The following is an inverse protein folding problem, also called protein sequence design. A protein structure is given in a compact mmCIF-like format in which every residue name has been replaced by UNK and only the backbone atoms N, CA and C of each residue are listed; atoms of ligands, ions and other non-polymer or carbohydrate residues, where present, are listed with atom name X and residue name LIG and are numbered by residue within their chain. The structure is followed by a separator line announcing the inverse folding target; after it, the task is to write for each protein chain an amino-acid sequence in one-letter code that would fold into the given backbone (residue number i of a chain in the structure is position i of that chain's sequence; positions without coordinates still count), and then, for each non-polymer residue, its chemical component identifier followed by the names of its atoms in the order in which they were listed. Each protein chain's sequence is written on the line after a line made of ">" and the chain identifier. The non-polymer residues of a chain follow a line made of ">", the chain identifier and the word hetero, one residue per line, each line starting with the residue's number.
data_IF_724662587180
#
_entry.id   IF_724662587180
#
_cell.length_a   1.000
_cell.length_b   1.000
_cell.length_c   1.000
_cell.angle_alpha   90.00
_cell.angle_beta   90.00
_cell.angle_gamma   90.00
#
_symmetry.space_group_name_H-M   'P 1'
#
loop_
_entity.id
_entity.type
_entity.pdbx_description
1 polymer ?
#
# COMPACT_ATOMS: atom_id res chain seq x y z
N UNK A 1 -33.97 44.04 -55.18
CA UNK A 1 -35.06 43.64 -55.78
C UNK A 1 -36.57 43.21 -55.23
N UNK A 2 -36.86 44.80 -55.38
CA UNK A 2 -38.02 45.05 -55.87
C UNK A 2 -38.85 44.39 -56.65
N UNK A 3 -40.06 44.39 -56.26
CA UNK A 3 -41.05 44.38 -56.82
C UNK A 3 -42.31 44.60 -55.83
N UNK A 4 -42.57 46.21 -56.34
CA UNK A 4 -44.33 47.02 -57.16
C UNK A 4 -44.98 46.29 -56.70
N UNK A 5 -46.10 46.59 -55.97
CA UNK A 5 -47.10 47.76 -56.33
C UNK A 5 -47.97 47.36 -57.65
N UNK A 6 -49.15 47.10 -57.35
CA UNK A 6 -50.43 47.89 -57.84
C UNK A 6 -51.53 48.10 -57.03
N UNK A 7 -52.33 48.84 -56.92
CA UNK A 7 -53.83 49.06 -56.19
C UNK A 7 -54.43 48.58 -57.21
N UNK A 8 -56.00 48.70 -56.93
CA UNK A 8 -57.29 49.23 -57.76
C UNK A 8 -58.39 48.58 -57.21
N UNK A 9 -58.82 49.86 -56.90
CA UNK A 9 -60.43 49.87 -56.37
C UNK A 9 -61.35 49.45 -57.17
N UNK A 10 -62.11 48.37 -57.27
CA UNK A 10 -63.76 48.38 -57.83
C UNK A 10 -64.94 48.96 -57.22
N UNK A 11 -65.10 50.35 -57.57
CA UNK A 11 -66.78 50.78 -57.06
C UNK A 11 -67.77 50.38 -58.19
N UNK A 12 -69.07 49.96 -58.06
CA UNK A 12 -69.95 50.46 -58.82
C UNK A 12 -70.23 48.99 -59.16
N UNK A 13 -71.91 48.66 -59.50
CA UNK A 13 -72.96 49.79 -59.01
C UNK A 13 -74.04 48.16 -59.96
N UNK A 14 -74.77 48.04 -59.37
CA UNK A 14 -76.60 47.33 -60.49
C UNK A 14 -76.56 45.92 -59.80
N UNK A 15 -78.13 45.75 -59.40
CA UNK A 15 -79.51 46.89 -58.92
C UNK A 15 -80.14 45.60 -58.75
N UNK A 16 -81.10 46.07 -57.93
CA UNK A 16 -82.58 45.72 -57.59
C UNK A 16 -82.92 44.31 -57.07
N UNK A 17 -83.36 44.40 -55.49
CA UNK A 17 -84.34 43.50 -55.02
C UNK A 17 -85.05 44.73 -54.28
N UNK A 18 -85.94 45.16 -54.95
CA UNK A 18 -87.26 46.13 -53.46
C UNK A 18 -87.22 45.78 -52.50
N UNK A 19 -87.32 46.01 -51.43
CA UNK A 19 -88.01 45.89 -50.10
C UNK A 19 -89.34 46.20 -50.04
N UNK A 20 -90.84 45.63 -49.97
CA UNK A 20 -91.80 45.96 -49.67
C UNK A 20 -91.50 46.05 -48.25
N UNK A 21 -92.43 47.61 -47.99
CA UNK A 21 -93.18 47.94 -46.42
C UNK A 21 -93.82 46.41 -46.00
N UNK A 22 -93.92 46.50 -44.73
CA UNK A 22 -94.10 45.58 -43.82
C UNK A 22 -95.55 45.28 -44.62
N UNK A 23 -95.50 43.75 -44.37
CA UNK A 23 -96.64 43.04 -44.03
C UNK A 23 -96.65 42.32 -42.62
N UNK A 24 -98.11 42.23 -41.53
CA UNK A 24 -97.62 41.67 -40.46
C UNK A 24 -99.05 40.12 -40.88
N UNK A 25 -98.20 38.92 -41.00
CA UNK A 25 -98.73 38.00 -41.04
C UNK A 25 -99.02 37.38 -39.82
N UNK A 26 -100.17 37.86 -39.81
CA UNK A 26 -100.79 37.10 -38.74
C UNK A 26 -101.72 36.38 -39.39
N UNK A 27 -101.13 35.22 -40.02
CA UNK A 27 -101.91 34.26 -40.78
C UNK A 27 -102.64 33.58 -40.41
N UNK A 28 -104.34 33.43 -40.42
CA UNK A 28 -104.90 32.72 -39.21
C UNK A 28 -105.32 30.96 -39.90
N UNK A 29 -104.46 30.82 -41.06
CA UNK A 29 -104.38 29.20 -41.51
C UNK A 29 -102.79 28.71 -40.48
N UNK A 30 -102.40 29.45 -39.95
CA UNK A 30 -101.20 28.69 -38.87
C UNK A 30 -101.39 27.74 -38.00
N UNK A 31 -102.46 28.20 -37.52
CA UNK A 31 -103.02 27.30 -36.32
C UNK A 31 -103.71 25.88 -36.86
N UNK A 32 -104.46 26.15 -38.23
CA UNK A 32 -104.41 24.68 -38.88
C UNK A 32 -103.51 23.64 -38.98
N UNK A 33 -102.14 24.10 -39.70
CA UNK A 33 -100.97 23.45 -40.29
C UNK A 33 -100.89 22.81 -38.97
N UNK A 34 -100.87 23.55 -37.62
CA UNK A 34 -100.17 23.37 -36.37
C UNK A 34 -100.78 22.20 -35.76
N UNK A 35 -102.18 22.24 -35.72
CA UNK A 35 -103.44 21.13 -35.29
C UNK A 35 -102.97 19.97 -36.27
N UNK A 36 -102.83 20.02 -37.51
CA UNK A 36 -102.54 18.99 -38.34
C UNK A 36 -100.74 18.52 -38.51
N UNK A 37 -99.90 18.84 -37.76
CA UNK A 37 -98.35 18.18 -37.77
C UNK A 37 -98.44 17.42 -36.02
N UNK A 38 -99.73 18.18 -35.22
CA UNK A 38 -99.50 17.48 -34.01
C UNK A 38 -100.54 15.83 -34.07
N UNK A 39 -101.45 16.02 -35.32
CA UNK A 39 -102.14 14.63 -35.26
C UNK A 39 -101.41 13.62 -36.22
N UNK A 40 -99.92 13.99 -36.93
CA UNK A 40 -99.34 13.31 -37.61
C UNK A 40 -98.29 13.19 -37.02
N UNK A 41 -97.67 13.41 -35.35
CA UNK A 41 -96.88 13.24 -34.69
C UNK A 41 -95.54 13.90 -34.94
N UNK A 42 -95.77 15.10 -35.66
CA UNK A 42 -94.43 15.83 -36.46
C UNK A 42 -94.41 16.76 -35.47
N UNK A 43 -95.28 16.91 -34.70
CA UNK A 43 -94.58 18.18 -33.82
C UNK A 43 -93.70 17.66 -32.90
N UNK A 44 -93.77 16.41 -31.82
CA UNK A 44 -92.68 16.02 -30.89
C UNK A 44 -91.10 15.98 -32.23
N UNK A 45 -91.51 15.57 -33.75
CA UNK A 45 -89.59 15.57 -34.10
C UNK A 45 -89.09 16.79 -34.25
N UNK A 46 -89.52 17.75 -34.63
CA UNK A 46 -88.33 18.86 -34.18
C UNK A 46 -88.33 19.09 -33.06
N UNK A 47 -88.82 18.49 -32.13
CA UNK A 47 -88.00 19.21 -30.76
C UNK A 47 -87.46 17.75 -30.12
N UNK A 48 -86.75 16.57 -30.95
CA UNK A 48 -86.39 15.33 -30.80
C UNK A 48 -85.22 15.53 -31.74
N UNK A 49 -85.17 16.79 -32.52
CA UNK A 49 -84.33 16.69 -33.70
C UNK A 49 -83.57 17.59 -33.27
N UNK A 50 -83.93 18.94 -32.34
CA UNK A 50 -83.47 19.60 -31.98
C UNK A 50 -82.22 19.29 -30.63
N UNK A 51 -83.29 18.48 -30.26
CA UNK A 51 -82.61 17.59 -29.11
C UNK A 51 -81.06 17.01 -29.31
N UNK A 52 -81.34 16.41 -30.04
CA UNK A 52 -80.32 15.23 -31.35
C UNK A 52 -79.12 16.10 -31.65
N UNK A 53 -79.69 17.35 -32.32
CA UNK A 53 -78.60 18.18 -32.77
C UNK A 53 -77.49 18.79 -31.05
N UNK A 54 -78.53 18.84 -29.98
CA UNK A 54 -77.84 19.72 -29.03
C UNK A 54 -77.04 18.58 -28.50
N UNK A 55 -77.34 17.18 -28.59
CA UNK A 55 -76.60 15.89 -27.89
C UNK A 55 -75.22 15.74 -28.94
N UNK A 56 -75.49 15.99 -30.03
CA UNK A 56 -74.43 15.76 -31.65
C UNK A 56 -73.48 17.09 -31.07
N UNK A 57 -73.87 18.11 -30.92
CA UNK A 57 -72.89 19.14 -30.19
C UNK A 57 -72.45 19.09 -29.15
N UNK A 58 -73.13 18.64 -28.36
CA UNK A 58 -72.42 18.18 -26.43
C UNK A 58 -71.14 17.33 -26.71
N UNK A 59 -71.73 16.25 -27.69
CA UNK A 59 -70.50 15.27 -28.03
C UNK A 59 -69.87 15.33 -28.84
N UNK A 60 -69.59 16.07 -29.52
CA UNK A 60 -68.29 16.66 -30.26
C UNK A 60 -67.90 17.79 -29.76
N UNK A 61 -68.03 18.50 -28.43
CA UNK A 61 -67.42 19.27 -27.60
C UNK A 61 -66.80 18.50 -26.40
N UNK A 62 -67.19 16.67 -26.22
CA UNK A 62 -66.96 16.19 -25.00
C UNK A 62 -65.40 15.67 -25.87
N UNK A 63 -65.85 14.94 -27.10
CA UNK A 63 -64.76 14.21 -27.56
C UNK A 63 -63.55 15.00 -28.64
N UNK A 64 -63.97 16.82 -28.86
CA UNK A 64 -62.51 17.35 -28.64
C UNK A 64 -62.03 17.47 -27.55
N UNK A 65 -62.36 18.09 -26.71
CA UNK A 65 -61.95 17.57 -25.10
C UNK A 65 -61.37 16.47 -24.87
N UNK A 66 -61.78 15.45 -24.74
CA UNK A 66 -61.37 13.95 -24.73
C UNK A 66 -59.67 14.04 -25.68
N UNK A 67 -59.87 14.63 -27.07
CA UNK A 67 -59.10 14.43 -27.84
C UNK A 67 -57.81 15.41 -27.15
N UNK A 68 -57.78 16.94 -26.88
CA UNK A 68 -57.01 17.62 -26.03
C UNK A 68 -56.06 17.01 -25.16
N UNK A 69 -57.42 16.36 -24.08
CA UNK A 69 -56.56 15.57 -22.78
C UNK A 69 -55.47 14.34 -23.35
N UNK A 70 -56.24 14.09 -24.34
CA UNK A 70 -55.26 12.92 -24.90
C UNK A 70 -53.88 13.02 -25.61
N UNK A 71 -53.52 14.11 -25.97
CA UNK A 71 -52.73 14.84 -26.62
C UNK A 71 -51.62 15.36 -25.34
N UNK A 72 -52.44 16.37 -24.68
CA UNK A 72 -51.60 16.55 -23.35
C UNK A 72 -51.13 15.51 -22.37
N UNK A 73 -52.13 14.24 -22.57
CA UNK A 73 -51.54 13.31 -21.68
C UNK A 73 -50.04 12.58 -22.44
N UNK A 74 -50.13 12.69 -23.69
CA UNK A 74 -49.38 11.64 -24.56
C UNK A 74 -47.98 12.64 -24.94
N UNK A 75 -47.99 14.24 -24.70
CA UNK A 75 -47.03 15.00 -24.35
C UNK A 75 -46.04 14.70 -22.99
N UNK A 76 -46.62 14.60 -21.76
CA UNK A 76 -46.89 14.31 -20.18
C UNK A 76 -45.83 12.73 -20.69
N UNK A 77 -46.06 12.10 -21.16
CA UNK A 77 -45.85 10.39 -21.36
C UNK A 77 -44.40 10.70 -21.81
N UNK A 78 -44.26 11.41 -23.07
CA UNK A 78 -42.94 11.88 -23.89
C UNK A 78 -42.01 12.63 -22.91
N UNK A 79 -42.42 13.33 -22.04
CA UNK A 79 -41.75 14.30 -21.57
C UNK A 79 -41.14 13.67 -20.15
N UNK A 80 -41.78 12.81 -19.51
CA UNK A 80 -41.64 12.10 -18.68
C UNK A 80 -40.36 10.72 -19.25
N UNK A 81 -40.74 10.39 -20.31
CA UNK A 81 -39.73 9.28 -21.09
C UNK A 81 -38.74 9.68 -21.59
N UNK A 82 -38.26 11.32 -21.73
CA UNK A 82 -37.20 11.82 -22.16
C UNK A 82 -36.44 12.25 -20.43
N UNK A 83 -36.92 12.76 -19.34
CA UNK A 83 -36.77 13.13 -18.32
C UNK A 83 -35.89 11.62 -17.57
N UNK A 84 -36.35 10.42 -17.87
CA UNK A 84 -35.93 9.20 -17.54
C UNK A 84 -34.78 8.91 -18.14
N UNK A 85 -34.33 8.75 -19.67
CA UNK A 85 -33.45 9.08 -20.18
C UNK A 85 -32.25 9.78 -19.80
N UNK A 86 -32.95 11.19 -19.63
CA UNK A 86 -31.85 12.01 -19.19
C UNK A 86 -30.87 11.80 -17.91
N UNK A 87 -32.29 11.46 -16.85
CA UNK A 87 -31.72 10.64 -15.64
C UNK A 87 -30.76 9.53 -15.53
N UNK A 88 -30.81 8.66 -16.77
CA UNK A 88 -30.55 7.10 -16.87
C UNK A 88 -29.02 7.85 -17.66
N UNK A 89 -28.66 8.46 -18.44
CA UNK A 89 -27.29 9.10 -19.00
C UNK A 89 -26.66 9.77 -17.69
N UNK A 90 -26.91 10.77 -16.98
CA UNK A 90 -26.44 11.23 -16.28
C UNK A 90 -26.00 10.42 -14.97
N UNK A 91 -26.90 9.68 -14.28
CA UNK A 91 -26.27 8.35 -13.52
C UNK A 91 -25.64 7.68 -13.70
N UNK A 92 -25.55 6.91 -14.75
CA UNK A 92 -24.65 6.32 -15.07
C UNK A 92 -23.26 6.32 -15.33
N UNK A 93 -22.48 7.51 -15.45
CA UNK A 93 -20.98 7.62 -15.30
C UNK A 93 -20.79 7.61 -13.91
N UNK A 94 -22.15 8.05 -13.14
CA UNK A 94 -21.55 8.95 -11.43
C UNK A 94 -21.23 7.40 -10.64
N UNK A 95 -22.73 6.82 -10.97
CA UNK A 95 -22.46 5.50 -10.70
C UNK A 95 -20.73 4.38 -11.14
N UNK A 96 -20.43 4.85 -11.78
CA UNK A 96 -19.05 3.92 -12.71
C UNK A 96 -18.21 4.38 -11.96
N UNK A 97 -18.00 6.61 -11.75
CA UNK A 97 -16.78 6.86 -10.89
C UNK A 97 -17.62 6.45 -9.24
N UNK A 98 -18.41 6.43 -8.76
CA UNK A 98 -18.35 5.57 -7.30
C UNK A 98 -17.78 4.43 -7.50
N UNK A 99 -18.11 3.24 -8.36
CA UNK A 99 -18.16 2.18 -8.13
C UNK A 99 -15.91 1.87 -8.42
N UNK A 100 -15.46 2.71 -9.01
CA UNK A 100 -14.21 3.03 -9.01
C UNK A 100 -13.57 3.48 -7.82
N UNK A 101 -14.38 4.73 -7.16
CA UNK A 101 -13.71 5.16 -5.94
C UNK A 101 -13.86 4.52 -4.80
N UNK A 102 -14.78 3.60 -4.59
CA UNK A 102 -15.06 2.44 -3.74
C UNK A 102 -14.08 1.37 -4.04
N UNK A 103 -13.64 0.86 -4.88
CA UNK A 103 -12.45 -0.04 -5.53
C UNK A 103 -11.20 0.52 -5.03
N UNK A 104 -10.59 1.87 -5.29
CA UNK A 104 -9.70 2.61 -4.50
C UNK A 104 -9.20 2.77 -3.14
N UNK A 105 -10.47 3.11 -2.60
CA UNK A 105 -10.38 3.14 -1.07
C UNK A 105 -9.89 2.14 -0.56
N UNK A 106 -10.66 0.73 -1.20
CA UNK A 106 -10.58 -0.49 -0.59
C UNK A 106 -9.00 -0.83 -0.54
N UNK A 107 -8.44 -0.57 -1.94
CA UNK A 107 -7.24 -0.43 -1.93
C UNK A 107 -5.99 0.05 -1.14
N UNK A 108 -6.46 1.32 -1.05
CA UNK A 108 -5.46 2.00 0.18
C UNK A 108 -5.99 1.78 1.27
N UNK A 109 -7.40 1.23 1.67
CA UNK A 109 -7.09 1.17 3.36
C UNK A 109 -6.92 -0.68 3.29
N UNK A 110 -6.63 -1.86 2.41
CA UNK A 110 -5.39 -2.87 2.47
C UNK A 110 -4.11 -2.34 2.93
N UNK A 111 -3.31 -1.15 2.09
CA UNK A 111 -1.83 -0.86 1.83
C UNK A 111 -1.81 -0.49 3.19
N UNK A 112 -2.62 0.76 3.60
CA UNK A 112 -2.43 1.04 4.88
C UNK A 112 -2.92 -0.15 6.03
N UNK A 113 -3.23 -0.69 6.22
CA UNK A 113 -3.75 -2.15 7.10
C UNK A 113 -2.65 -3.35 7.00
N UNK A 114 -1.78 -3.18 5.74
CA UNK A 114 -0.55 -4.19 5.41
C UNK A 114 0.66 -2.93 6.26
N UNK A 115 1.39 -1.73 6.02
CA UNK A 115 1.79 -1.06 6.57
C UNK A 115 1.79 -0.43 7.74
N UNK A 116 0.14 -0.68 8.46
CA UNK A 116 0.16 -0.69 9.86
C UNK A 116 0.65 -2.17 10.72
N UNK A 117 0.49 -2.85 9.94
CA UNK A 117 0.32 -4.36 10.59
C UNK A 117 2.27 -4.95 11.06
N UNK A 118 2.64 -4.25 9.62
CA UNK A 118 3.99 -4.06 9.89
C UNK A 118 4.66 -2.95 10.87
N UNK A 119 4.23 -1.95 10.95
CA UNK A 119 4.73 -0.79 11.64
C UNK A 119 4.51 -1.69 13.33
N UNK A 120 2.97 -1.86 13.35
CA UNK A 120 2.97 -2.79 14.68
C UNK A 120 3.53 -3.91 15.29
N UNK A 121 4.00 -4.97 14.21
CA UNK A 121 4.94 -5.80 14.80
C UNK A 121 6.37 -5.49 14.67
N UNK A 122 6.64 -4.48 13.92
CA UNK A 122 8.09 -3.76 14.02
C UNK A 122 8.32 -3.27 15.41
N UNK A 123 7.13 -2.01 16.18
CA UNK A 123 7.18 -1.78 16.94
C UNK A 123 6.96 -2.82 18.74
N UNK A 124 6.19 -3.90 18.02
CA UNK A 124 6.39 -4.75 19.40
C UNK A 124 7.48 -5.75 19.58
N UNK A 125 8.53 -5.70 18.38
CA UNK A 125 9.65 -6.47 18.15
C UNK A 125 10.52 -5.65 18.75
N UNK A 126 10.87 -4.42 18.46
CA UNK A 126 10.98 -3.69 19.44
C UNK A 126 10.74 -3.05 20.67
N UNK A 127 10.32 -3.00 21.42
CA UNK A 127 9.50 -3.18 22.35
C UNK A 127 10.19 -4.52 23.07
N UNK A 128 9.87 -5.41 22.67
CA UNK A 128 10.75 -6.81 23.32
C UNK A 128 11.96 -6.36 23.23
N UNK A 129 12.71 -6.35 22.64
CA UNK A 129 13.91 -6.22 22.37
C UNK A 129 14.77 -5.02 23.77
N UNK A 130 13.84 -3.83 23.73
CA UNK A 130 14.13 -3.18 24.60
C UNK A 130 13.25 -3.26 25.86
N UNK A 131 12.71 -3.81 26.36
CA UNK A 131 12.01 -4.72 27.28
C UNK A 131 13.30 -5.96 27.75
N UNK A 132 13.75 -6.86 27.10
CA UNK A 132 14.99 -7.59 27.25
C UNK A 132 16.09 -6.54 27.67
N UNK A 133 16.41 -5.60 26.98
CA UNK A 133 17.64 -4.57 27.14
C UNK A 133 17.21 -3.84 28.49
N UNK A 134 16.12 -3.38 29.12
CA UNK A 134 16.07 -2.79 30.39
C UNK A 134 15.84 -3.58 31.88
N UNK A 135 15.21 -4.80 31.48
CA UNK A 135 15.15 -6.22 32.24
C UNK A 135 16.63 -6.61 33.08
N UNK A 136 17.49 -6.48 32.20
CA UNK A 136 18.65 -6.75 31.90
C UNK A 136 19.50 -5.14 32.92
N UNK A 137 19.18 -4.06 32.78
CA UNK A 137 19.61 -2.67 32.71
C UNK A 137 19.05 -1.75 33.69
N UNK A 138 18.08 -2.05 34.50
CA UNK A 138 17.18 -1.07 35.30
C UNK A 138 17.54 0.58 35.60
N UNK A 139 18.91 1.03 34.95
CA UNK A 139 19.18 2.32 35.95
C UNK A 139 19.74 3.24 34.69
N UNK A 140 19.18 2.92 33.26
CA UNK A 140 19.87 3.39 31.77
C UNK A 140 19.22 4.50 30.98
N UNK A 141 17.94 4.58 31.86
CA UNK A 141 16.61 5.61 30.83
C UNK A 141 17.19 7.22 31.22
N UNK A 142 18.30 8.16 31.80
CA UNK A 142 18.37 9.19 31.91
C UNK A 142 19.26 9.22 31.23
N UNK A 143 19.98 8.55 31.41
CA UNK A 143 21.84 8.44 30.56
C UNK A 143 21.63 8.03 29.49
N UNK A 144 20.94 8.10 28.34
CA UNK A 144 20.96 8.26 26.79
C UNK A 144 21.23 9.58 26.27
N UNK A 145 20.28 10.42 26.36
CA UNK A 145 19.88 11.31 26.00
C UNK A 145 20.67 12.70 26.71
N UNK A 146 21.18 12.29 27.89
CA UNK A 146 22.19 13.13 28.67
C UNK A 146 23.76 12.72 27.83
N UNK A 147 23.95 11.41 27.55
CA UNK A 147 25.28 11.23 27.14
C UNK A 147 25.24 11.86 25.83
N UNK A 148 23.81 11.91 24.89
CA UNK A 148 24.13 11.79 23.40
C UNK A 148 23.85 13.67 23.75
N UNK A 149 23.59 14.37 24.15
CA UNK A 149 23.92 15.80 24.24
C UNK A 149 25.33 16.14 25.18
N UNK A 150 25.57 15.63 25.67
CA UNK A 150 27.09 15.54 26.28
C UNK A 150 27.91 14.96 24.75
N UNK A 151 27.37 14.64 24.01
CA UNK A 151 28.22 13.78 22.79
C UNK A 151 28.61 15.37 21.81
N UNK A 152 27.25 15.93 21.67
CA UNK A 152 27.13 16.88 20.64
C UNK A 152 28.29 18.05 21.06
N UNK A 153 28.12 18.35 22.39
CA UNK A 153 28.71 19.25 22.79
C UNK A 153 30.24 19.24 22.77
N UNK A 154 30.70 17.98 23.25
CA UNK A 154 32.20 17.49 22.80
C UNK A 154 32.72 17.90 21.38
N UNK A 155 31.56 17.16 20.45
CA UNK A 155 31.81 17.20 18.87
C UNK A 155 32.08 18.72 18.70
N UNK A 156 31.26 20.08 18.98
CA UNK A 156 31.16 20.71 18.63
C UNK A 156 32.47 21.69 19.24
N UNK A 157 33.05 21.22 20.19
CA UNK A 157 33.57 21.87 21.17
C UNK A 157 34.95 21.51 20.27
N UNK A 158 35.41 20.11 19.61
CA UNK A 158 36.75 19.98 19.19
C UNK A 158 36.57 20.53 17.67
N UNK A 159 35.07 20.83 17.23
CA UNK A 159 35.19 21.38 16.13
C UNK A 159 36.23 22.85 15.80
N UNK A 160 35.67 23.33 17.10
CA UNK A 160 35.76 25.24 17.31
C UNK A 160 37.44 25.24 17.61
N UNK A 161 37.86 24.21 18.64
CA UNK A 161 39.10 24.08 18.71
C UNK A 161 39.80 23.77 17.49
N UNK A 162 39.39 22.72 16.71
CA UNK A 162 40.18 22.56 15.12
C UNK A 162 40.49 24.26 14.82
N UNK A 163 39.61 24.57 14.61
CA UNK A 163 39.36 26.24 13.87
C UNK A 163 40.29 27.10 14.44
N UNK A 164 40.18 26.87 15.55
CA UNK A 164 41.50 27.87 16.62
C UNK A 164 42.88 27.14 16.37
N UNK A 165 42.84 26.41 16.12
CA UNK A 165 44.50 25.88 16.10
C UNK A 165 44.85 24.84 17.25
N UNK A 166 44.07 25.10 18.19
CA UNK A 166 44.23 24.35 19.46
C UNK A 166 43.87 22.93 20.12
N UNK A 167 43.38 22.56 18.62
CA UNK A 167 42.78 20.90 18.65
C UNK A 167 43.70 20.03 19.57
N UNK A 168 45.24 20.03 18.60
CA UNK A 168 45.69 18.99 19.39
C UNK A 168 46.94 19.26 19.34
N UNK A 169 47.97 19.81 20.11
CA UNK A 169 49.44 19.55 19.89
C UNK A 169 49.75 18.50 20.92
N UNK A 170 49.86 17.46 20.38
CA UNK A 170 49.56 15.96 20.87
C UNK A 170 51.18 15.42 20.53
N UNK A 171 52.16 15.09 21.33
CA UNK A 171 53.41 14.59 20.58
C UNK A 171 53.39 13.28 20.44
N UNK A 172 53.14 12.83 19.56
CA UNK A 172 52.94 11.09 19.32
C UNK A 172 55.23 10.17 19.53
N UNK A 173 54.39 9.07 20.08
CA UNK A 173 56.03 8.24 20.75
C UNK A 173 56.80 8.28 19.46
N UNK A 174 56.61 9.17 18.38
CA UNK A 174 57.73 9.00 17.28
C UNK A 174 58.20 10.31 17.25
N UNK A 175 57.53 11.18 17.98
CA UNK A 175 58.61 12.85 17.81
C UNK A 175 57.60 14.03 17.01
N UNK A 176 56.94 13.35 16.14
CA UNK A 176 55.82 13.87 15.15
C UNK A 176 54.58 14.70 15.67
N UNK A 177 54.40 15.82 16.01
CA UNK A 177 53.48 16.85 16.15
C UNK A 177 52.27 16.59 15.17
N UNK A 178 50.87 16.47 15.73
CA UNK A 178 49.94 16.32 15.13
C UNK A 178 49.14 17.16 15.40
N UNK A 179 49.20 17.87 14.71
CA UNK A 179 48.22 19.27 14.54
C UNK A 179 46.66 19.41 14.48
N UNK A 180 46.07 18.20 13.83
CA UNK A 180 44.32 18.02 13.39
C UNK A 180 44.09 16.76 14.10
N UNK A 181 42.87 16.27 14.33
CA UNK A 181 42.50 15.10 14.58
C UNK A 181 42.26 14.41 13.51
N UNK A 182 41.74 14.37 12.23
CA UNK A 182 41.89 13.75 10.89
C UNK A 182 43.11 12.97 10.93
N UNK A 183 44.39 13.96 10.89
CA UNK A 183 45.98 13.27 11.12
C UNK A 183 45.97 12.03 12.12
N UNK A 184 45.78 12.36 13.04
CA UNK A 184 45.70 11.29 14.13
C UNK A 184 45.33 9.91 14.18
N UNK A 185 43.61 9.92 14.13
CA UNK A 185 43.01 8.62 13.65
C UNK A 185 43.23 7.73 12.06
N UNK A 186 44.13 9.11 11.34
CA UNK A 186 44.33 8.30 10.41
C UNK A 186 45.55 7.46 10.35
N UNK A 187 46.36 8.45 11.34
CA UNK A 187 47.48 7.46 11.27
C UNK A 187 47.43 5.90 12.90
N UNK A 188 46.63 6.55 13.42
CA UNK A 188 45.96 5.38 14.03
C UNK A 188 45.63 3.83 13.27
N UNK A 189 44.97 4.50 12.43
CA UNK A 189 44.18 4.01 12.08
C UNK A 189 45.39 2.51 10.80
N UNK A 190 46.45 3.45 10.36
CA UNK A 190 47.20 2.66 9.76
C UNK A 190 47.93 2.14 10.41
N UNK A 191 48.46 2.36 12.15
CA UNK A 191 49.25 1.66 12.84
C UNK A 191 48.48 0.48 13.02
N UNK A 192 47.08 0.01 13.52
CA UNK A 192 46.11 -0.52 13.58
C UNK A 192 46.06 -1.82 12.47
N UNK A 193 45.94 -1.00 11.31
CA UNK A 193 45.85 -2.25 10.14
C UNK A 193 47.16 -2.74 9.95
N UNK A 194 48.50 -1.89 9.99
CA UNK A 194 49.65 -3.08 10.46
C UNK A 194 49.87 -3.69 11.18
N UNK A 195 49.53 -3.92 12.43
CA UNK A 195 49.00 -4.93 13.37
C UNK A 195 48.32 -5.61 13.37
N UNK A 196 47.23 -5.47 12.34
CA UNK A 196 46.32 -6.66 12.01
C UNK A 196 46.82 -7.41 10.62
N UNK A 197 47.61 -7.22 9.95
CA UNK A 197 48.47 -7.47 8.70
C UNK A 197 49.78 -8.63 9.88
N UNK A 198 50.16 -8.11 10.01
CA UNK A 198 51.46 -8.85 11.35
C UNK A 198 50.66 -10.12 11.83
N UNK A 199 49.78 -9.40 12.31
CA UNK A 199 48.81 -10.60 13.38
C UNK A 199 47.98 -11.64 12.20
N UNK A 200 47.69 -11.51 11.07
CA UNK A 200 47.04 -12.42 9.99
C UNK A 200 47.99 -13.24 9.57
N UNK A 201 49.03 -12.86 9.19
CA UNK A 201 50.61 -13.62 9.02
C UNK A 201 51.42 -14.35 9.98
N UNK A 202 50.90 -13.90 11.45
CA UNK A 202 51.11 -15.17 12.44
C UNK A 202 50.05 -15.99 12.69
N UNK A 203 49.28 -15.83 12.46
CA UNK A 203 47.82 -16.52 12.41
C UNK A 203 47.79 -18.14 10.95
N UNK A 204 48.36 -16.95 10.08
CA UNK A 204 48.96 -18.30 8.82
C UNK A 204 50.26 -18.55 8.93
N UNK A 205 51.36 -18.38 9.77
CA UNK A 205 52.33 -19.63 10.23
C UNK A 205 51.94 -20.41 11.15
N UNK A 206 51.04 -19.79 11.85
CA UNK A 206 50.60 -20.99 13.06
C UNK A 206 49.97 -21.93 12.85
N UNK A 207 49.17 -21.37 11.30
CA UNK A 207 48.60 -22.89 11.01
C UNK A 207 49.49 -23.69 10.10
N UNK A 208 50.09 -23.22 9.08
CA UNK A 208 50.79 -24.07 8.54
C UNK A 208 52.33 -24.82 9.51
N UNK A 209 52.75 -24.51 10.27
CA UNK A 209 53.28 -25.12 11.36
C UNK A 209 52.55 -26.05 12.37
N UNK A 210 51.47 -25.96 12.09
CA UNK A 210 50.79 -26.61 13.56
C UNK A 210 50.84 -28.08 13.21
N UNK A 211 50.78 -28.40 11.88
CA UNK A 211 50.33 -30.03 11.62
C UNK A 211 51.99 -30.40 11.80
N UNK A 212 53.15 -29.97 11.18
CA UNK A 212 54.46 -30.75 11.52
C UNK A 212 54.95 -30.52 12.84
N UNK A 213 54.65 -29.46 13.35
CA UNK A 213 54.86 -29.53 14.65
C UNK A 213 54.29 -30.21 15.31
N UNK A 214 53.33 -31.05 15.34
CA UNK A 214 52.40 -32.06 16.31
C UNK A 214 52.91 -33.43 15.65
N UNK A 215 52.83 -33.58 14.34
CA UNK A 215 53.58 -34.66 14.15
C UNK A 215 55.17 -34.82 14.58
N UNK A 216 55.66 -33.74 14.68
CA UNK A 216 57.45 -33.74 15.15
C UNK A 216 57.35 -34.01 16.98
N UNK A 217 56.38 -33.54 17.42
CA UNK A 217 55.83 -33.64 19.08
C UNK A 217 55.92 -35.01 19.52
N UNK A 218 55.22 -35.48 18.22
CA UNK A 218 54.66 -37.23 18.34
C UNK A 218 55.86 -38.35 18.18
N UNK A 219 57.05 -38.00 16.94
CA UNK A 219 57.81 -38.04 16.80
C UNK A 219 58.92 -38.22 18.09
N UNK A 220 59.44 -36.97 18.84
CA UNK A 220 59.88 -36.91 20.22
C UNK A 220 59.14 -37.81 21.10
N UNK A 221 58.22 -37.80 21.20
CA UNK A 221 57.48 -39.24 21.97
C UNK A 221 57.48 -40.09 21.97
N UNK A 222 57.35 -40.91 21.01
CA UNK A 222 58.01 -42.21 21.00
C UNK A 222 59.39 -42.50 20.82
N UNK A 223 60.28 -41.35 20.38
CA UNK A 223 61.50 -42.08 20.21
C UNK A 223 62.19 -41.73 21.91
N UNK A 224 61.39 -41.01 22.64
CA UNK A 224 61.42 -40.74 24.37
C UNK A 224 61.25 -41.86 24.67
N UNK A 225 59.68 -43.19 24.78
CA UNK A 225 59.22 -44.21 24.87
C UNK A 225 60.44 -44.90 24.85
N UNK A 226 60.81 -44.45 22.96
CA UNK A 226 62.32 -46.03 22.75
C UNK A 226 63.23 -45.85 23.82
N UNK A 227 63.80 -44.83 24.01
CA UNK A 227 64.58 -44.60 24.59
C UNK A 227 64.98 -45.32 26.60
N UNK A 228 63.51 -44.90 26.52
CA UNK A 228 62.62 -45.92 28.03
C UNK A 228 62.97 -46.87 27.41
N UNK A 229 62.76 -47.57 27.20
CA UNK A 229 62.82 -49.30 27.12
C UNK A 229 63.66 -49.82 26.89
N UNK A 230 64.69 -48.95 25.89
CA UNK A 230 65.88 -49.51 25.94
C UNK A 230 67.21 -49.20 27.18
N UNK A 231 66.69 -47.98 27.83
CA UNK A 231 67.68 -48.47 29.14
C UNK A 231 66.78 -49.20 30.37
N UNK A 232 65.59 -49.47 29.90
CA UNK A 232 64.94 -50.73 31.01
C UNK A 232 65.26 -51.67 30.28
N UNK A 233 65.64 -52.43 29.23
CA UNK A 233 65.99 -53.64 28.66
C UNK A 233 67.78 -53.45 29.20
N UNK A 234 68.51 -52.67 29.10
CA UNK A 234 69.37 -52.12 29.39
C UNK A 234 70.08 -52.76 30.63
N UNK A 235 69.31 -52.03 31.82
CA UNK A 235 68.63 -52.20 33.41
C UNK A 235 68.71 -54.15 33.36
N UNK A 236 67.41 -54.08 32.77
CA UNK A 236 67.72 -55.56 33.42
C UNK A 236 68.77 -57.27 33.00
N UNK A 237 69.19 -56.51 31.38
CA UNK A 237 70.15 -57.92 31.04
C UNK A 237 71.40 -57.47 31.76
N UNK A 238 71.32 -56.34 32.37
CA UNK A 238 72.49 -56.01 33.40
C UNK A 238 72.68 -56.88 34.63
N UNK A 239 71.13 -56.54 35.58
CA UNK A 239 70.61 -57.46 36.47
C UNK A 239 70.71 -58.68 36.35
N UNK A 240 70.32 -59.50 35.50
CA UNK A 240 70.02 -61.29 34.69
C UNK A 240 71.59 -61.43 34.98
N UNK A 241 72.99 -60.64 34.26
CA UNK A 241 74.20 -61.24 33.79
C UNK A 241 74.94 -60.76 35.47
N UNK A 242 74.03 -60.07 36.46
CA UNK A 242 74.67 -59.86 38.05
C UNK A 242 74.43 -61.07 38.71
N UNK A 243 72.71 -61.50 38.54
CA UNK A 243 72.31 -62.75 38.95
C UNK A 243 73.23 -64.04 38.58
N UNK A 244 73.06 -64.12 37.50
CA UNK A 244 73.94 -64.98 36.63
C UNK A 244 75.44 -65.21 37.45
N UNK A 245 76.26 -63.57 37.12
CA UNK A 245 77.79 -64.06 38.38
C UNK A 245 77.47 -64.47 39.59
N UNK A 246 76.59 -64.01 40.20
CA UNK A 246 76.18 -64.43 41.74
C UNK A 246 75.95 -65.82 41.81
N UNK A 247 75.21 -66.44 40.87
CA UNK A 247 74.81 -68.02 41.06
C UNK A 247 76.37 -68.97 41.17
N UNK A 248 77.07 -68.61 39.61
CA UNK A 248 78.26 -69.19 39.32
C UNK A 248 79.53 -68.25 40.42
N UNK A 249 79.19 -67.76 41.31
CA UNK A 249 80.37 -67.48 42.58
C UNK A 249 79.66 -68.54 43.74
N UNK A 250 78.44 -68.85 43.45
CA UNK A 250 77.59 -69.62 44.70
C UNK A 250 78.04 -70.71 44.17
N UNK A 251 77.84 -70.95 43.20
CA UNK A 251 78.06 -72.94 42.51
C UNK A 251 79.80 -73.23 42.85
N UNK A 252 80.71 -71.89 42.37
CA UNK A 252 81.82 -72.11 42.92
C UNK A 252 82.29 -72.45 44.44
N UNK A 253 81.64 -71.75 45.06
CA UNK A 253 81.93 -71.89 46.69
C UNK A 253 81.50 -72.71 46.93
N UNK A 254 80.51 -73.32 46.53
CA UNK A 254 79.45 -74.87 46.76
C UNK A 254 80.68 -76.32 45.96
N UNK A 255 81.29 -75.90 44.81
CA UNK A 255 82.19 -77.02 44.70
C UNK A 255 83.47 -76.88 45.42
N UNK A 256 83.87 -75.25 45.76
CA UNK A 256 84.98 -75.54 46.77
C UNK A 256 85.28 -76.35 48.14
N UNK A 257 83.76 -76.37 48.95
CA UNK A 257 83.56 -77.20 50.06
C UNK A 257 83.32 -78.66 49.76
N UNK A 258 83.19 -79.02 48.45
CA UNK A 258 83.26 -80.73 48.48
C UNK A 258 84.43 -81.40 48.45
N UNK A 259 85.84 -80.90 48.18
CA UNK A 259 86.84 -81.70 48.09
C UNK A 259 87.99 -82.17 49.30
N UNK A 260 87.50 -82.06 50.63
CA UNK A 260 87.84 -82.60 51.44
C UNK A 260 87.69 -83.60 52.06
#
# INVERSE_FOLDING_TARGET
>A
MSGHASQICFRAWVRRAGHPPGRSTSDPKSGRYAKERAKRGVAGFAQTEEQLRQAEQLKAEVDSAKGKTLEEISQVVEEINRQIKDNKTRLAPQIKSLRTLRAQHGEIEAEYLEKKGVYDNIKASELTKLQAGFGRGGGMRERPLTKSSAMERVKLQRIADEKEGRALRRAMPDGAVVTTYRELYERRIKEQEAQQRELRERQKALKENHVPNKEQMQLFRDLNKLLRCKVDLQKAARAEAADMAAAEQQESNVLSLGND
#
